data_IF_127076171407
#
_entry.id   IF_127076171407
#
_cell.length_a   1.000
_cell.length_b   1.000
_cell.length_c   1.000
_cell.angle_alpha   90.00
_cell.angle_beta   90.00
_cell.angle_gamma   90.00
#
_symmetry.space_group_name_H-M   'P 1'
#
loop_
_entity.id
_entity.type
_entity.pdbx_description
1 polymer ?
#
# COMPACT_ATOMS: atom_id res chain seq x y z
N UNK A 1 -31.99 -42.48 43.01
CA UNK A 1 -32.35 -42.79 42.06
C UNK A 1 -31.74 -42.22 40.89
N UNK A 2 -30.63 -43.18 40.23
CA UNK A 2 -30.16 -44.46 40.38
C UNK A 2 -28.69 -44.16 39.84
N UNK A 3 -28.16 -45.64 40.08
CA UNK A 3 -26.59 -45.65 40.11
C UNK A 3 -25.86 -46.88 38.99
N UNK A 4 -25.39 -46.51 38.30
CA UNK A 4 -24.94 -47.97 37.86
C UNK A 4 -23.32 -47.70 37.17
N UNK A 5 -21.99 -47.53 38.06
CA UNK A 5 -21.09 -48.84 38.24
C UNK A 5 -20.74 -49.87 37.05
N UNK A 6 -18.98 -49.68 37.16
CA UNK A 6 -18.35 -49.96 36.13
C UNK A 6 -17.90 -51.71 36.01
N UNK A 7 -16.74 -52.48 35.62
CA UNK A 7 -15.75 -52.18 34.82
C UNK A 7 -15.12 -53.09 33.65
N UNK A 8 -13.68 -53.34 33.55
CA UNK A 8 -12.75 -53.66 32.47
C UNK A 8 -12.80 -55.17 32.06
N UNK A 9 -12.10 -54.91 30.95
CA UNK A 9 -10.72 -56.17 31.49
C UNK A 9 -9.18 -55.44 30.72
N UNK A 10 -8.17 -56.25 31.53
CA UNK A 10 -6.81 -55.90 30.85
C UNK A 10 -5.84 -56.74 30.12
N UNK A 11 -4.96 -56.64 29.49
CA UNK A 11 -3.86 -57.84 28.99
C UNK A 11 -2.98 -57.15 28.40
N UNK A 12 -2.17 -57.50 29.12
CA UNK A 12 -0.52 -57.24 28.13
C UNK A 12 0.51 -57.90 27.52
N UNK A 13 1.71 -57.99 26.99
CA UNK A 13 2.45 -58.84 26.56
C UNK A 13 3.35 -58.72 25.22
N UNK A 14 4.15 -57.80 24.88
CA UNK A 14 5.72 -58.49 25.16
C UNK A 14 6.07 -59.29 24.33
N UNK A 15 7.09 -59.01 23.44
CA UNK A 15 8.43 -59.79 22.78
C UNK A 15 9.06 -58.58 21.68
N UNK A 16 9.66 -58.48 21.69
CA UNK A 16 11.27 -57.83 20.99
C UNK A 16 11.71 -59.33 21.24
N UNK A 17 13.40 -59.89 20.94
CA UNK A 17 14.27 -59.00 19.41
C UNK A 17 14.26 -59.50 18.59
N UNK A 18 15.44 -58.95 17.50
CA UNK A 18 17.07 -59.33 16.70
C UNK A 18 16.64 -58.84 15.46
N UNK A 19 17.96 -58.31 15.30
CA UNK A 19 19.46 -58.35 15.60
C UNK A 19 20.06 -57.98 14.04
N UNK A 20 21.20 -56.73 13.70
CA UNK A 20 22.38 -56.16 13.44
C UNK A 20 22.14 -55.99 11.97
N UNK A 21 22.85 -54.69 11.30
CA UNK A 21 23.84 -54.78 11.76
C UNK A 21 24.31 -53.01 10.64
N UNK A 22 25.35 -52.54 11.00
CA UNK A 22 25.90 -51.76 10.39
C UNK A 22 26.64 -51.61 9.02
N UNK A 23 26.99 -50.11 8.90
CA UNK A 23 28.04 -49.82 7.97
C UNK A 23 27.77 -49.25 6.56
N UNK A 24 27.45 -48.36 6.12
CA UNK A 24 28.91 -47.11 6.17
C UNK A 24 29.96 -47.87 4.95
N UNK A 25 29.96 -47.23 4.06
CA UNK A 25 30.70 -46.94 3.45
C UNK A 25 30.36 -46.29 1.62
N UNK A 26 30.39 -45.02 1.14
CA UNK A 26 31.92 -44.61 0.39
C UNK A 26 32.70 -45.18 -0.50
N UNK A 27 32.76 -44.23 -1.72
CA UNK A 27 33.59 -44.08 -2.81
C UNK A 27 33.80 -45.27 -3.45
N UNK A 28 34.20 -45.12 -4.67
CA UNK A 28 35.05 -45.50 -5.52
C UNK A 28 34.83 -45.28 -6.94
N UNK A 29 35.38 -44.20 -8.24
CA UNK A 29 35.75 -44.55 -9.53
C UNK A 29 37.00 -45.35 -9.17
N UNK A 30 36.80 -45.62 -10.95
CA UNK A 30 37.63 -45.87 -11.86
C UNK A 30 38.67 -47.24 -11.41
N UNK A 31 37.91 -48.31 -12.94
CA UNK A 31 39.71 -48.32 -14.01
C UNK A 31 39.13 -49.61 -14.68
N UNK A 32 39.09 -49.56 -16.00
CA UNK A 32 39.45 -50.26 -17.26
C UNK A 32 41.07 -50.30 -17.37
N UNK A 33 41.57 -51.20 -17.54
CA UNK A 33 43.00 -51.46 -17.78
C UNK A 33 42.89 -52.05 -19.01
N UNK A 34 44.56 -51.33 -19.58
CA UNK A 34 45.35 -52.15 -20.25
C UNK A 34 45.15 -52.81 -21.46
N UNK A 35 45.94 -52.89 -22.62
CA UNK A 35 47.27 -52.46 -22.94
C UNK A 35 47.31 -52.51 -24.79
N UNK A 36 48.38 -52.90 -25.44
CA UNK A 36 50.35 -52.31 -25.10
C UNK A 36 50.49 -50.76 -26.28
N UNK A 37 51.48 -50.74 -25.92
CA UNK A 37 52.66 -49.82 -26.64
C UNK A 37 52.82 -48.91 -27.83
N UNK A 38 53.21 -47.82 -28.20
CA UNK A 38 54.88 -48.14 -28.03
C UNK A 38 55.41 -45.63 -27.40
N UNK A 39 56.96 -46.19 -27.17
CA UNK A 39 57.85 -45.03 -26.74
C UNK A 39 57.62 -43.86 -27.55
N UNK A 40 57.73 -42.16 -26.96
CA UNK A 40 58.74 -41.64 -26.96
C UNK A 40 58.21 -40.19 -26.14
N UNK A 41 59.33 -39.89 -25.58
CA UNK A 41 59.09 -38.50 -24.63
C UNK A 41 60.21 -37.47 -25.54
N UNK A 42 59.74 -35.59 -24.86
CA UNK A 42 58.96 -34.50 -25.75
C UNK A 42 60.32 -33.49 -26.48
N UNK A 43 60.17 -32.59 -27.01
CA UNK A 43 60.30 -31.29 -26.06
C UNK A 43 59.10 -30.25 -27.01
N UNK A 44 58.69 -29.32 -25.92
CA UNK A 44 58.18 -28.27 -25.94
C UNK A 44 57.49 -27.50 -26.80
N UNK A 45 56.75 -26.40 -26.40
CA UNK A 45 55.80 -25.23 -26.51
C UNK A 45 55.77 -24.37 -27.66
N UNK A 46 54.97 -24.70 -28.35
CA UNK A 46 54.69 -23.19 -29.38
C UNK A 46 53.32 -23.20 -28.83
N UNK A 47 52.79 -22.11 -28.85
CA UNK A 47 51.72 -21.80 -28.35
C UNK A 47 50.99 -21.44 -29.80
N UNK A 48 49.76 -21.59 -29.96
CA UNK A 48 49.01 -21.60 -31.28
C UNK A 48 47.62 -21.90 -30.84
N UNK A 49 46.76 -20.33 -31.25
CA UNK A 49 45.44 -19.99 -31.29
C UNK A 49 44.68 -20.51 -31.82
N UNK A 50 44.10 -21.47 -30.99
CA UNK A 50 42.43 -22.00 -31.43
C UNK A 50 41.32 -20.94 -31.47
N UNK A 51 41.03 -21.15 -32.69
CA UNK A 51 40.13 -20.23 -32.73
C UNK A 51 39.17 -21.30 -32.03
N UNK A 52 37.81 -19.97 -31.75
CA UNK A 52 36.65 -20.38 -31.10
C UNK A 52 35.76 -21.38 -31.97
N UNK A 53 35.40 -22.41 -31.84
CA UNK A 53 34.96 -23.36 -32.09
C UNK A 53 33.08 -22.17 -32.27
N UNK A 54 32.84 -22.62 -33.92
CA UNK A 54 31.66 -21.92 -34.50
C UNK A 54 30.90 -23.09 -33.68
N UNK A 55 30.07 -22.45 -32.39
CA UNK A 55 28.71 -22.93 -32.10
C UNK A 55 27.85 -23.60 -33.06
N UNK A 56 27.19 -24.92 -33.70
CA UNK A 56 26.60 -24.73 -34.71
C UNK A 56 25.20 -24.18 -33.63
N UNK A 57 23.99 -22.87 -34.64
CA UNK A 57 23.27 -22.31 -34.16
C UNK A 57 22.54 -23.53 -34.09
N UNK A 58 22.05 -24.54 -33.98
CA UNK A 58 21.03 -25.60 -33.96
C UNK A 58 20.95 -26.23 -31.94
N UNK A 59 21.67 -25.87 -31.37
CA UNK A 59 21.83 -26.03 -29.71
C UNK A 59 21.28 -24.98 -28.61
N UNK A 60 21.09 -23.53 -29.62
CA UNK A 60 20.08 -22.69 -29.00
C UNK A 60 19.02 -22.81 -27.95
N UNK A 61 19.04 -22.79 -27.13
CA UNK A 61 17.33 -23.09 -26.51
C UNK A 61 16.51 -21.88 -27.64
N UNK A 62 15.24 -22.47 -27.41
CA UNK A 62 14.33 -21.40 -28.47
C UNK A 62 14.25 -20.07 -27.83
N UNK A 63 15.14 -19.22 -28.27
CA UNK A 63 14.66 -17.51 -28.31
C UNK A 63 13.47 -17.84 -27.99
N UNK A 64 13.05 -17.13 -26.66
CA UNK A 64 11.83 -16.58 -25.87
C UNK A 64 10.94 -16.02 -27.12
N UNK A 65 9.90 -16.41 -27.92
CA UNK A 65 9.18 -15.84 -28.57
C UNK A 65 8.33 -14.95 -27.85
N UNK A 66 8.87 -13.73 -28.26
CA UNK A 66 8.26 -12.41 -27.82
C UNK A 66 6.69 -12.35 -28.09
N UNK A 67 6.02 -12.40 -27.06
CA UNK A 67 4.47 -12.67 -26.97
C UNK A 67 4.21 -11.38 -28.15
N UNK A 68 4.09 -11.53 -29.50
CA UNK A 68 3.91 -10.11 -30.38
C UNK A 68 2.54 -9.21 -29.63
N UNK A 69 2.04 -10.05 -28.86
CA UNK A 69 1.09 -8.89 -27.83
C UNK A 69 1.95 -7.79 -26.99
N UNK A 70 2.91 -7.80 -27.08
CA UNK A 70 3.73 -6.90 -26.30
C UNK A 70 4.58 -5.70 -27.34
N UNK A 71 4.32 -5.99 -28.22
CA UNK A 71 5.57 -4.96 -29.59
C UNK A 71 4.03 -4.19 -30.27
N UNK A 72 3.24 -3.34 -29.04
CA UNK A 72 2.48 -2.45 -29.17
C UNK A 72 3.79 -1.02 -29.14
N UNK A 73 4.09 -0.79 -29.87
CA UNK A 73 5.22 0.79 -29.48
C UNK A 73 4.14 2.02 -28.68
N UNK A 74 3.10 1.78 -28.47
CA UNK A 74 2.54 2.49 -27.43
C UNK A 74 1.94 1.85 -25.85
N UNK A 75 3.50 1.26 -25.59
CA UNK A 75 3.32 0.84 -24.44
C UNK A 75 3.76 1.80 -23.06
N UNK A 76 3.00 2.74 -22.93
CA UNK A 76 2.51 3.26 -21.27
C UNK A 76 2.58 1.73 -20.42
N UNK A 77 3.28 1.89 -19.06
CA UNK A 77 2.89 1.15 -18.32
C UNK A 77 1.57 1.14 -17.75
N UNK A 78 1.18 -0.12 -17.74
CA UNK A 78 -0.38 -0.27 -17.44
C UNK A 78 -0.46 -0.23 -16.08
N UNK A 79 -0.81 1.09 -15.50
CA UNK A 79 -1.40 0.83 -14.30
C UNK A 79 -2.79 0.23 -14.18
N UNK A 80 -3.03 -0.95 -13.25
CA UNK A 80 -4.44 -1.51 -13.85
C UNK A 80 -5.26 -1.32 -12.66
N UNK A 81 -4.90 -0.06 -11.42
CA UNK A 81 -5.69 0.89 -10.98
C UNK A 81 -6.58 2.30 -11.38
N UNK A 82 -5.88 2.25 -12.56
CA UNK A 82 -6.18 4.11 -12.97
C UNK A 82 -7.25 3.36 -14.21
N UNK A 83 -8.54 3.63 -14.12
CA UNK A 83 -9.25 3.50 -15.40
C UNK A 83 -8.83 4.01 -16.27
N UNK A 84 -8.60 2.76 -17.77
CA UNK A 84 -8.33 3.45 -18.87
C UNK A 84 -9.22 4.61 -19.56
N UNK A 85 -8.97 5.75 -19.21
CA UNK A 85 -9.36 6.93 -19.97
C UNK A 85 -8.08 6.88 -21.53
N UNK A 86 -9.26 7.03 -22.70
CA UNK A 86 -9.07 7.17 -24.05
C UNK A 86 -7.70 8.41 -24.05
N UNK A 87 -6.69 7.95 -24.56
CA UNK A 87 -5.32 8.83 -24.62
C UNK A 87 -6.09 10.63 -25.34
N UNK A 88 -6.73 11.38 -24.49
CA UNK A 88 -7.07 12.69 -25.43
C UNK A 88 -5.54 13.46 -25.53
N UNK A 89 -4.31 12.98 -25.33
CA UNK A 89 -3.36 13.85 -25.68
C UNK A 89 -2.88 15.10 -24.43
N UNK A 90 -3.57 14.75 -23.26
CA UNK A 90 -3.51 15.50 -21.99
C UNK A 90 -2.79 15.10 -21.51
N UNK A 91 -1.04 15.62 -21.35
CA UNK A 91 0.65 15.70 -20.54
C UNK A 91 -0.34 15.68 -19.20
N UNK A 92 -0.34 14.86 -18.69
CA UNK A 92 -0.65 14.72 -16.91
C UNK A 92 0.59 15.80 -16.63
N UNK A 93 0.48 16.47 -15.82
CA UNK A 93 1.39 17.72 -15.21
C UNK A 93 2.31 16.75 -13.69
N UNK A 94 3.51 16.41 -13.82
CA UNK A 94 4.19 15.66 -12.91
C UNK A 94 3.90 16.33 -11.58
N UNK A 95 4.02 15.61 -10.97
CA UNK A 95 3.81 15.60 -9.15
C UNK A 95 5.65 16.72 -9.03
N UNK A 96 5.65 17.62 -8.23
CA UNK A 96 6.53 18.24 -7.70
C UNK A 96 7.53 17.40 -6.46
N UNK A 97 6.59 17.18 -5.94
CA UNK A 97 6.43 16.31 -4.59
C UNK A 97 5.55 15.50 -4.18
N UNK A 98 6.08 14.10 -3.66
CA UNK A 98 5.26 13.18 -2.67
C UNK A 98 5.89 13.25 -1.41
N UNK A 99 5.23 13.18 -0.41
CA UNK A 99 5.42 12.36 0.95
C UNK A 99 4.29 11.25 1.36
N UNK A 100 4.25 10.66 0.18
CA UNK A 100 3.44 9.26 0.57
C UNK A 100 1.98 9.65 1.40
N UNK A 101 1.71 11.15 1.72
CA UNK A 101 0.68 11.06 2.09
C UNK A 101 -0.40 12.14 1.21
N UNK A 102 0.32 13.51 0.75
CA UNK A 102 0.44 14.07 0.08
C UNK A 102 1.23 14.21 -0.97
N UNK A 103 0.12 14.29 -1.95
CA UNK A 103 0.90 15.02 -3.38
C UNK A 103 0.91 16.30 -3.35
N UNK A 104 2.15 17.18 -4.17
CA UNK A 104 2.22 18.49 -4.33
C UNK A 104 2.76 18.52 -5.54
N UNK A 105 1.26 19.57 -6.34
CA UNK A 105 1.96 20.05 -7.92
C UNK A 105 2.14 21.70 -7.85
N UNK A 106 3.26 21.66 -8.80
CA UNK A 106 3.71 23.47 -8.75
C UNK A 106 3.67 23.44 -10.45
N UNK A 107 3.04 23.91 -11.00
CA UNK A 107 3.02 24.61 -12.56
C UNK A 107 2.35 25.53 -12.80
N UNK A 108 2.45 26.11 -13.36
CA UNK A 108 1.81 27.63 -13.68
C UNK A 108 0.14 27.75 -14.98
N UNK A 109 0.54 26.18 -15.53
CA UNK A 109 -0.94 25.97 -16.11
C UNK A 109 -1.95 25.56 -15.23
N UNK A 110 -1.69 24.94 -14.36
CA UNK A 110 -2.91 24.44 -13.26
C UNK A 110 -3.71 25.85 -12.36
N UNK A 111 -2.19 27.19 -12.35
CA UNK A 111 -2.32 28.14 -11.48
C UNK A 111 -3.27 29.31 -12.67
N UNK A 112 -3.38 29.13 -13.57
CA UNK A 112 -3.77 30.35 -14.47
C UNK A 112 -5.04 30.02 -15.59
N UNK A 113 -5.08 28.63 -15.75
CA UNK A 113 -6.60 27.88 -16.86
C UNK A 113 -7.27 27.22 -15.45
N UNK A 114 -8.39 27.56 -15.57
CA UNK A 114 -9.20 27.08 -14.98
C UNK A 114 -10.13 25.85 -15.57
N UNK A 115 -10.03 25.91 -16.61
CA UNK A 115 -10.16 24.33 -17.28
C UNK A 115 -8.82 23.28 -17.23
N UNK A 116 -7.80 23.56 -17.31
CA UNK A 116 -6.92 22.29 -17.09
C UNK A 116 -7.09 22.08 -15.72
N UNK A 117 -7.34 23.04 -15.18
CA UNK A 117 -7.16 22.67 -13.35
C UNK A 117 -8.22 22.33 -13.28
N UNK A 118 -9.52 21.78 -13.39
CA UNK A 118 -10.68 21.17 -13.63
C UNK A 118 -10.82 19.85 -13.83
N UNK A 119 -10.04 19.90 -15.15
CA UNK A 119 -9.56 18.22 -16.20
C UNK A 119 -8.31 17.74 -15.29
N UNK A 120 -7.44 18.85 -14.72
CA UNK A 120 -6.53 17.62 -13.88
C UNK A 120 -7.52 17.26 -12.92
N UNK A 121 -7.73 17.90 -12.21
CA UNK A 121 -8.21 17.87 -10.76
C UNK A 121 -9.25 16.49 -10.82
N UNK A 122 -10.23 16.34 -11.87
CA UNK A 122 -11.05 15.32 -12.61
C UNK A 122 -10.13 14.02 -12.42
N UNK A 123 -9.44 14.07 -13.18
CA UNK A 123 -8.40 12.86 -13.17
C UNK A 123 -7.87 12.52 -12.17
N UNK A 124 -7.18 13.37 -10.94
CA UNK A 124 -6.84 13.26 -10.20
C UNK A 124 -7.94 12.51 -9.10
N UNK A 125 -9.02 12.84 -9.01
CA UNK A 125 -10.12 12.46 -8.19
C UNK A 125 -10.51 10.41 -8.74
N UNK A 126 -9.90 10.26 -10.04
CA UNK A 126 -9.95 9.29 -10.49
C UNK A 126 -8.54 8.12 -9.64
N UNK A 127 -7.64 8.83 -9.21
CA UNK A 127 -6.53 8.07 -8.73
C UNK A 127 -7.19 7.41 -7.02
N UNK A 128 -6.79 6.40 -6.91
CA UNK A 128 -7.33 5.85 -5.65
C UNK A 128 -6.86 6.26 -4.49
N UNK A 129 -7.54 6.50 -3.53
CA UNK A 129 -6.72 6.59 -1.99
C UNK A 129 -5.77 5.21 -1.72
N UNK A 130 -4.85 5.00 -1.00
CA UNK A 130 -4.32 3.81 -0.80
C UNK A 130 -4.48 3.61 1.02
N UNK A 131 -5.29 2.97 1.52
CA UNK A 131 -5.76 2.55 2.80
C UNK A 131 -4.42 1.52 3.35
N UNK A 132 -4.18 1.41 4.52
CA UNK A 132 -3.45 0.31 4.86
C UNK A 132 -3.80 0.50 6.35
N UNK A 133 -3.86 -0.85 6.54
CA UNK A 133 -4.07 -1.53 7.99
C UNK A 133 -2.25 -1.23 8.83
N UNK A 134 -2.00 -0.79 10.24
CA UNK A 134 -0.80 -0.50 10.59
C UNK A 134 -0.71 -1.13 11.62
N UNK A 135 0.00 -2.12 12.19
CA UNK A 135 -0.22 -3.00 13.45
C UNK A 135 1.29 -2.93 14.30
N UNK A 136 1.87 -2.41 14.95
CA UNK A 136 2.68 -2.22 15.89
C UNK A 136 2.27 -3.19 17.24
N UNK A 137 3.09 -3.69 17.47
CA UNK A 137 3.08 -4.19 18.70
C UNK A 137 4.59 -3.86 19.53
N UNK A 138 4.51 -3.21 20.67
CA UNK A 138 5.61 -2.72 21.30
C UNK A 138 5.57 -3.40 22.77
N UNK A 139 7.10 -3.44 23.40
CA UNK A 139 7.27 -4.07 24.93
C UNK A 139 8.52 -3.27 25.44
N UNK A 140 7.98 -2.68 26.96
CA UNK A 140 9.00 -1.83 27.33
C UNK A 140 10.33 -2.49 28.58
N UNK A 141 11.69 -2.34 28.23
CA UNK A 141 12.47 -2.90 28.66
C UNK A 141 12.72 -2.59 29.92
N UNK A 142 12.61 -2.85 31.03
CA UNK A 142 13.05 -2.12 32.30
C UNK A 142 14.74 -2.91 32.30
N UNK A 143 15.47 -1.51 32.86
CA UNK A 143 16.84 -2.24 33.09
C UNK A 143 17.27 -2.84 33.86
N UNK A 144 18.05 -4.03 33.65
CA UNK A 144 18.55 -4.90 34.71
C UNK A 144 19.16 -4.53 35.57
N UNK A 145 18.92 -4.39 36.86
CA UNK A 145 20.05 -3.87 38.32
C UNK A 145 21.29 -3.48 37.89
N UNK A 146 21.54 -2.11 38.25
CA UNK A 146 23.01 -1.85 38.77
C UNK A 146 23.63 -0.69 37.98
N UNK A 147 22.71 0.04 36.86
CA UNK A 147 23.25 0.93 36.39
C UNK A 147 22.40 2.50 36.01
N UNK A 148 22.77 3.08 36.82
CA UNK A 148 22.10 4.14 37.49
C UNK A 148 21.45 5.27 36.38
N UNK A 149 22.22 5.04 35.24
CA UNK A 149 22.38 6.18 33.92
C UNK A 149 21.41 5.51 32.62
N UNK A 150 20.86 4.48 32.58
CA UNK A 150 19.91 3.86 31.57
C UNK A 150 18.66 4.22 31.67
N UNK A 151 18.41 4.43 30.31
CA UNK A 151 16.84 4.67 30.16
C UNK A 151 15.63 3.76 29.83
N UNK A 152 14.97 3.70 30.59
CA UNK A 152 13.60 2.81 30.00
C UNK A 152 13.63 2.65 28.35
N UNK A 153 13.58 1.16 27.66
CA UNK A 153 13.80 1.31 25.93
C UNK A 153 12.27 0.50 25.42
N UNK A 154 11.60 1.17 24.61
CA UNK A 154 10.64 0.50 24.26
C UNK A 154 11.33 0.19 22.64
N UNK A 155 11.03 -1.42 22.59
CA UNK A 155 11.29 -2.47 21.41
C UNK A 155 10.20 -2.50 20.78
N UNK A 156 9.97 -2.98 19.63
CA UNK A 156 9.39 -3.51 18.73
C UNK A 156 9.48 -4.67 18.52
N UNK A 157 8.18 -5.40 18.96
CA UNK A 157 8.44 -6.89 18.72
C UNK A 157 7.63 -7.20 17.20
N UNK A 158 6.52 -7.01 16.72
CA UNK A 158 6.19 -6.76 15.48
C UNK A 158 5.64 -5.97 14.87
N UNK A 159 5.97 -5.16 13.72
CA UNK A 159 5.17 -4.13 12.99
C UNK A 159 4.94 -5.07 11.60
N UNK A 160 3.28 -4.67 11.14
CA UNK A 160 2.62 -5.55 9.66
C UNK A 160 1.91 -4.21 9.77
N UNK A 161 1.70 -4.36 8.22
CA UNK A 161 1.50 -3.46 7.21
C UNK A 161 0.47 -4.54 6.22
N UNK A 162 -0.93 -3.92 6.02
CA UNK A 162 -1.43 -4.97 4.78
C UNK A 162 -2.25 -3.52 4.43
N UNK A 163 -1.96 -3.66 2.67
CA UNK A 163 -2.67 -2.69 1.87
C UNK A 163 -4.27 -3.38 1.75
N UNK A 164 -5.07 -1.89 1.50
CA UNK A 164 -6.56 -2.47 1.53
C UNK A 164 -7.04 -1.92 0.66
N UNK A 165 -6.02 -1.25 -0.08
CA UNK A 165 -6.58 -0.39 -1.81
C UNK A 165 -7.24 -1.18 -2.77
N UNK A 166 -7.62 -2.84 -2.62
CA UNK A 166 -8.03 -3.94 -3.23
C UNK A 166 -9.28 -3.42 -3.13
N UNK A 167 -9.80 -3.12 -1.89
CA UNK A 167 -11.36 -3.14 -1.46
C UNK A 167 -12.13 -2.32 -2.23
N UNK A 168 -11.55 -1.45 -2.95
CA UNK A 168 -12.24 0.10 -3.19
C UNK A 168 -12.55 -0.42 -4.68
N UNK A 169 -12.55 -1.57 -5.20
CA UNK A 169 -12.58 -2.12 -6.48
C UNK A 169 -13.73 -3.12 -6.86
N UNK A 170 -14.81 -3.00 -7.35
CA UNK A 170 -16.01 -4.10 -7.54
C UNK A 170 -15.20 -4.83 -8.60
N UNK A 171 -14.73 -4.25 -9.41
CA UNK A 171 -13.98 -5.67 -10.29
C UNK A 171 -12.00 -4.62 -10.51
N UNK A 172 -11.00 -5.07 -10.20
CA UNK A 172 -10.12 -4.44 -10.35
C UNK A 172 -9.32 -4.10 -11.78
N UNK A 173 -9.45 -5.26 -12.65
CA UNK A 173 -9.04 -5.61 -13.61
C UNK A 173 -9.60 -4.15 -14.92
N UNK A 174 -11.07 -4.17 -14.54
CA UNK A 174 -11.21 -3.14 -15.11
C UNK A 174 -11.40 -1.82 -14.90
N UNK A 175 -11.17 -1.64 -13.13
CA UNK A 175 -10.51 -0.53 -12.57
C UNK A 175 -12.22 0.18 -12.52
N UNK A 176 -12.98 -0.99 -12.12
CA UNK A 176 -14.26 -0.04 -11.76
C UNK A 176 -14.23 -0.20 -9.90
N UNK A 177 -14.92 1.08 -9.87
CA UNK A 177 -14.99 1.53 -7.97
C UNK A 177 -16.35 2.46 -7.88
N UNK A 178 -16.85 2.46 -6.78
CA UNK A 178 -17.58 3.28 -6.44
C UNK A 178 -16.92 5.04 -5.87
N UNK A 179 -16.75 5.61 -6.68
CA UNK A 179 -16.19 6.93 -6.78
C UNK A 179 -17.39 7.85 -6.77
N UNK A 180 -16.93 9.22 -6.12
CA UNK A 180 -17.85 10.05 -6.88
C UNK A 180 -16.66 11.77 -6.21
N UNK A 181 -17.11 12.73 -7.09
CA UNK A 181 -16.70 14.12 -6.75
C UNK A 181 -17.69 14.88 -6.65
N UNK A 182 -17.15 15.37 -4.95
CA UNK A 182 -18.43 16.19 -4.28
C UNK A 182 -17.39 17.71 -3.71
N UNK A 183 -18.41 18.68 -3.98
CA UNK A 183 -18.11 20.04 -3.90
C UNK A 183 -18.67 20.59 -2.43
N UNK A 184 -17.69 21.00 -1.39
CA UNK A 184 -18.36 21.87 -0.14
C UNK A 184 -19.66 22.42 -0.38
N UNK A 185 -20.61 22.00 0.40
CA UNK A 185 -22.09 22.67 0.80
C UNK A 185 -22.10 23.58 1.28
N UNK A 186 -23.28 24.48 1.56
CA UNK A 186 -22.91 25.95 1.95
C UNK A 186 -22.94 25.91 3.36
N UNK A 187 -23.33 25.14 4.19
CA UNK A 187 -23.41 24.85 5.72
C UNK A 187 -21.89 24.11 6.14
N UNK A 188 -21.24 23.46 5.54
CA UNK A 188 -19.84 23.37 5.44
C UNK A 188 -18.63 24.27 5.62
N UNK A 189 -18.00 24.24 6.65
CA UNK A 189 -17.08 25.07 7.51
C UNK A 189 -15.73 24.47 6.64
N UNK A 190 -15.57 25.32 5.77
CA UNK A 190 -13.94 24.79 4.66
C UNK A 190 -13.42 26.01 4.66
N UNK A 191 -12.17 26.20 4.14
CA UNK A 191 -11.29 26.85 3.59
C UNK A 191 -11.76 26.97 2.01
N UNK A 192 -12.52 28.50 1.59
CA UNK A 192 -13.12 28.90 0.57
C UNK A 192 -12.19 30.03 -0.38
N UNK A 193 -11.31 29.86 -0.51
CA UNK A 193 -10.11 31.19 -1.03
C UNK A 193 -9.43 31.62 0.85
N UNK A 194 -9.95 31.01 1.80
CA UNK A 194 -9.42 31.86 2.99
C UNK A 194 -8.61 31.63 4.06
N UNK A 195 -7.72 32.11 4.45
CA UNK A 195 -7.08 31.76 5.57
C UNK A 195 -7.88 30.32 6.60
N UNK A 196 -9.06 31.14 7.25
CA UNK A 196 -9.44 30.25 8.31
C UNK A 196 -10.84 29.32 7.63
N UNK A 197 -10.68 28.26 7.83
CA UNK A 197 -12.36 27.43 7.73
C UNK A 197 -13.65 28.43 7.83
N UNK A 198 -14.36 28.71 7.02
CA UNK A 198 -15.51 29.45 6.56
C UNK A 198 -16.59 28.52 5.97
N UNK A 199 -17.89 28.92 6.42
CA UNK A 199 -19.09 28.09 5.50
C UNK A 199 -19.23 29.27 4.41
N UNK A 200 -20.21 29.12 3.84
CA UNK A 200 -20.41 30.05 2.72
C UNK A 200 -21.09 31.55 3.05
N UNK A 201 -20.93 32.21 1.97
CA UNK A 201 -21.61 33.47 2.64
C UNK A 201 -22.98 33.55 2.69
N UNK A 202 -23.21 34.59 3.47
CA UNK A 202 -24.90 34.04 4.52
C UNK A 202 -25.19 32.98 5.28
N UNK A 203 -24.69 32.05 5.09
CA UNK A 203 -24.88 30.29 5.91
C UNK A 203 -23.67 30.71 7.03
N UNK A 204 -23.40 31.49 7.38
CA UNK A 204 -22.46 31.54 8.78
C UNK A 204 -22.90 32.87 9.97
N UNK A 205 -24.33 33.37 9.93
CA UNK A 205 -24.72 34.28 10.55
C UNK A 205 -24.41 35.75 10.55
N UNK A 206 -23.05 36.32 9.83
CA UNK A 206 -22.90 36.99 9.19
C UNK A 206 -23.21 37.73 8.00
N UNK A 207 -24.04 38.71 8.11
CA UNK A 207 -24.98 39.43 6.85
C UNK A 207 -24.27 40.15 5.93
N UNK A 208 -23.65 38.64 4.84
CA UNK A 208 -23.26 38.66 3.57
C UNK A 208 -25.20 37.87 2.62
N UNK A 209 -25.54 38.63 1.57
CA UNK A 209 -26.03 37.69 0.37
C UNK A 209 -25.59 36.20 0.15
N UNK A 210 -26.86 35.36 0.90
CA UNK A 210 -26.51 34.00 0.63
C UNK A 210 -26.13 34.24 -0.54
N UNK A 211 -25.40 32.98 -1.20
CA UNK A 211 -24.95 32.11 -2.03
C UNK A 211 -25.63 31.40 -2.98
N UNK A 212 -26.09 32.04 -4.09
CA UNK A 212 -26.52 30.98 -4.87
C UNK A 212 -26.28 29.79 -5.22
N UNK A 213 -26.86 28.47 -4.47
CA UNK A 213 -26.28 26.71 -5.46
C UNK A 213 -25.11 26.57 -4.67
N UNK A 214 -24.90 25.51 -4.78
CA UNK A 214 -23.71 25.04 -4.45
C UNK A 214 -22.14 25.09 -5.36
N UNK A 215 -21.53 25.88 -5.32
CA UNK A 215 -20.80 25.76 -6.63
C UNK A 215 -20.13 24.27 -6.61
N UNK A 216 -20.21 24.43 -8.57
CA UNK A 216 -19.24 23.20 -8.25
C UNK A 216 -17.52 22.85 -8.97
N UNK A 217 -16.96 21.44 -9.05
CA UNK A 217 -15.60 21.85 -9.45
C UNK A 217 -15.17 23.25 -10.07
N UNK A 218 -16.15 23.20 -11.68
CA UNK A 218 -15.00 24.42 -12.38
C UNK A 218 -15.26 25.44 -11.85
N UNK A 219 -16.29 26.29 -10.88
CA UNK A 219 -16.32 27.52 -10.46
C UNK A 219 -15.20 27.47 -9.42
N UNK A 220 -14.91 26.44 -8.73
CA UNK A 220 -13.90 26.33 -7.56
C UNK A 220 -12.80 26.67 -7.96
N UNK A 221 -12.32 26.13 -9.39
CA UNK A 221 -11.48 25.89 -10.15
C UNK A 221 -10.82 27.95 -10.68
N UNK A 222 -12.36 28.52 -10.98
CA UNK A 222 -12.25 29.53 -11.79
C UNK A 222 -12.05 30.82 -10.45
N UNK A 223 -12.73 30.36 -9.45
CA UNK A 223 -11.94 31.10 -8.22
C UNK A 223 -10.70 31.12 -7.75
N UNK A 224 -10.21 30.15 -7.58
CA UNK A 224 -8.67 30.18 -7.13
C UNK A 224 -8.19 30.70 -8.82
N UNK A 225 -7.92 30.32 -9.80
CA UNK A 225 -7.57 31.59 -10.82
C UNK A 225 -7.64 32.48 -10.49
N UNK A 226 -8.61 33.25 -10.75
CA UNK A 226 -9.27 34.56 -10.64
C UNK A 226 -8.80 35.23 -9.49
N UNK A 227 -8.21 34.48 -8.06
CA UNK A 227 -7.73 34.71 -6.83
C UNK A 227 -6.26 35.56 -7.48
N UNK A 228 -6.32 37.11 -6.68
CA UNK A 228 -5.02 37.74 -7.36
C UNK A 228 -4.12 37.18 -5.47
N UNK A 229 -4.60 36.43 -4.71
CA UNK A 229 -3.86 36.36 -3.71
C UNK A 229 -1.87 35.75 -4.34
N UNK A 230 -0.84 36.30 -3.75
CA UNK A 230 0.55 36.12 -3.99
C UNK A 230 0.28 34.37 -3.68
N UNK A 231 -0.38 33.81 -2.27
CA UNK A 231 -0.09 32.01 -2.33
C UNK A 231 -1.21 32.12 -2.28
N UNK A 232 -1.69 30.80 -2.86
CA UNK A 232 -2.43 29.98 -2.81
C UNK A 232 -1.98 28.39 -3.14
N UNK A 233 -3.32 27.65 -2.48
CA UNK A 233 -3.28 26.46 -2.08
C UNK A 233 -4.57 25.98 -2.54
N UNK A 234 -4.65 24.82 -3.73
CA UNK A 234 -6.01 24.26 -3.85
C UNK A 234 -5.55 22.83 -3.53
N UNK A 235 -6.57 22.54 -2.46
CA UNK A 235 -6.35 20.82 -2.08
C UNK A 235 -7.74 20.26 -2.35
N UNK A 236 -7.89 19.25 -2.78
CA UNK A 236 -8.64 17.86 -3.21
C UNK A 236 -8.16 16.73 -1.71
N UNK A 237 -9.19 16.54 -1.28
CA UNK A 237 -9.56 15.48 -0.20
C UNK A 237 -9.94 14.35 -1.18
N UNK A 238 -9.34 13.05 -0.66
CA UNK A 238 -9.32 11.64 -0.98
C UNK A 238 -10.24 10.94 0.09
N UNK A 239 -11.45 10.98 0.37
CA UNK A 239 -12.39 10.38 1.48
C UNK A 239 -12.60 8.90 1.20
N UNK A 240 -12.37 8.16 2.01
CA UNK A 240 -12.63 6.42 2.03
C UNK A 240 -13.78 6.64 3.13
N UNK A 241 -15.41 5.69 2.54
CA UNK A 241 -16.36 5.93 3.49
C UNK A 241 -17.16 4.36 3.00
N UNK A 242 -17.90 4.22 4.13
CA UNK A 242 -18.51 3.06 4.22
C UNK A 242 -17.65 1.84 4.69
N UNK A 243 -16.33 1.80 5.34
CA UNK A 243 -15.95 0.82 5.87
C UNK A 243 -15.89 1.09 7.65
N UNK A 244 -16.21 0.22 8.34
CA UNK A 244 -16.06 0.31 10.12
C UNK A 244 -14.97 -0.24 10.50
N UNK A 245 -14.24 1.08 10.59
CA UNK A 245 -12.87 0.73 10.97
C UNK A 245 -12.93 0.48 12.49
N UNK A 246 -13.16 0.74 13.22
CA UNK A 246 -14.14 0.56 14.79
C UNK A 246 -13.93 -0.76 15.52
N UNK A 247 -14.57 -1.78 14.14
CA UNK A 247 -15.17 -3.05 14.04
C UNK A 247 -13.81 -3.53 14.24
N UNK A 248 -13.06 -3.54 12.90
CA UNK A 248 -12.13 -4.16 12.71
C UNK A 248 -10.78 -4.05 13.82
N UNK A 249 -10.99 -2.51 13.92
CA UNK A 249 -9.74 -2.08 14.71
C UNK A 249 -10.41 -3.28 16.46
N UNK A 250 -11.23 -3.55 16.80
CA UNK A 250 -11.47 -4.44 17.94
C UNK A 250 -11.35 -5.86 17.91
N UNK A 251 -11.90 -6.21 16.74
CA UNK A 251 -11.41 -7.59 16.21
C UNK A 251 -9.57 -7.94 16.44
N UNK A 252 -9.04 -6.69 15.44
CA UNK A 252 -7.40 -7.39 15.31
C UNK A 252 -6.95 -6.89 16.92
N UNK A 253 -7.45 -6.16 17.51
CA UNK A 253 -6.62 -6.39 19.11
C UNK A 253 -7.34 -7.74 19.62
N UNK A 254 -8.99 -8.01 19.33
CA UNK A 254 -8.85 -9.38 20.31
C UNK A 254 -8.07 -10.38 19.37
N UNK A 255 -7.76 -10.47 18.45
CA UNK A 255 -6.61 -11.40 17.64
C UNK A 255 -5.08 -11.28 18.55
N UNK A 256 -4.64 -10.10 18.50
CA UNK A 256 -3.59 -9.99 19.16
C UNK A 256 -3.38 -10.40 20.66
N UNK A 257 -4.54 -10.37 21.06
CA UNK A 257 -4.77 -10.58 22.63
C UNK A 257 -4.97 -11.79 22.76
N UNK A 258 -5.55 -12.89 21.70
CA UNK A 258 -5.50 -14.08 21.59
C UNK A 258 -4.41 -14.83 21.25
N UNK A 259 -2.89 -13.73 20.92
CA UNK A 259 -1.94 -15.03 20.72
C UNK A 259 -1.53 -14.63 22.11
N UNK A 260 -1.56 -14.27 23.34
CA UNK A 260 -1.72 -14.26 24.63
C UNK A 260 0.18 -12.79 24.55
N UNK A 261 -0.13 -11.62 23.71
CA UNK A 261 1.03 -11.07 23.53
C UNK A 261 0.37 -9.35 24.81
N UNK A 262 1.38 -9.47 25.34
CA UNK A 262 1.28 -8.81 26.47
C UNK A 262 1.58 -7.24 26.66
N UNK A 263 2.22 -6.75 25.45
CA UNK A 263 3.22 -5.32 25.03
C UNK A 263 1.76 -4.64 24.92
N UNK A 264 2.45 -3.43 24.93
CA UNK A 264 1.21 -2.21 24.04
C UNK A 264 1.30 -2.45 22.67
N UNK A 265 0.01 -2.26 22.03
CA UNK A 265 -0.21 -2.80 20.50
C UNK A 265 -1.04 -1.28 19.95
N UNK A 266 -0.70 -0.69 19.14
CA UNK A 266 -0.88 0.18 18.22
C UNK A 266 -1.78 -0.15 17.00
N UNK A 267 -2.67 0.04 16.67
CA UNK A 267 -3.69 -0.32 15.28
C UNK A 267 -3.99 0.78 14.74
N UNK A 268 -3.67 1.36 13.41
CA UNK A 268 -3.71 2.51 12.86
C UNK A 268 -4.60 2.07 11.49
N UNK A 269 -5.12 2.89 10.45
CA UNK A 269 -5.90 2.80 9.19
C UNK A 269 -5.28 4.04 8.38
N UNK A 270 -3.93 4.24 8.33
CA UNK A 270 -3.69 5.06 7.40
C UNK A 270 -3.83 4.88 6.06
N UNK A 271 -4.12 6.62 5.06
CA UNK A 271 -4.27 6.41 4.03
C UNK A 271 -3.07 7.03 2.95
N UNK A 272 -1.97 6.83 2.56
CA UNK A 272 -1.47 7.16 1.55
C UNK A 272 -2.01 7.71 0.30
N UNK A 273 -1.83 8.90 -0.11
CA UNK A 273 -2.22 9.58 -0.85
C UNK A 273 -3.96 10.46 -0.93
N UNK A 274 -4.25 10.58 0.24
CA UNK A 274 -5.22 11.52 0.85
C UNK A 274 -5.36 12.51 -0.15
N UNK A 275 -4.34 13.19 0.67
CA UNK A 275 -4.44 15.04 0.01
C UNK A 275 -3.42 15.11 -1.68
N UNK A 276 -4.31 16.33 -2.21
CA UNK A 276 -3.86 16.78 -3.62
C UNK A 276 -3.42 18.20 -3.11
N UNK A 277 -2.63 18.67 -3.39
CA UNK A 277 -2.12 20.33 -3.21
C UNK A 277 -1.27 20.75 -4.43
N UNK A 278 -2.38 21.40 -4.93
CA UNK A 278 -2.25 22.77 -5.98
C UNK A 278 -1.68 23.81 -5.87
N UNK A 279 -0.41 24.22 -5.84
CA UNK A 279 0.26 25.28 -5.47
C UNK A 279 0.30 26.13 -6.70
N UNK A 280 0.21 27.48 -6.12
CA UNK A 280 0.25 28.62 -7.59
C UNK A 280 2.23 28.34 -7.43
N UNK A 281 2.76 28.57 -9.04
CA UNK A 281 4.01 28.88 -9.12
C UNK A 281 4.58 29.99 -8.51
N UNK A 282 5.10 29.83 -7.28
CA UNK A 282 6.08 31.25 -6.94
C UNK A 282 7.05 30.52 -6.53
N UNK A 283 8.10 31.53 -6.01
CA UNK A 283 9.33 30.94 -5.15
C UNK A 283 9.18 30.87 -4.33
N UNK A 284 8.45 31.49 -3.78
CA UNK A 284 7.83 31.24 -1.99
C UNK A 284 6.91 29.67 -1.67
N UNK A 285 6.53 28.94 -2.78
CA UNK A 285 5.93 28.02 -2.55
C UNK A 285 6.82 26.75 -3.02
N UNK A 286 7.62 27.15 -3.67
CA UNK A 286 8.73 26.10 -4.38
C UNK A 286 9.67 25.83 -3.29
N UNK A 287 10.56 27.45 -2.52
CA UNK A 287 11.59 27.09 -1.37
C UNK A 287 10.78 26.07 -0.25
N UNK A 288 9.33 26.30 0.16
CA UNK A 288 8.64 25.31 1.16
C UNK A 288 8.93 23.82 0.99
N UNK A 289 8.24 23.57 -0.14
CA UNK A 289 8.53 22.42 -0.75
C UNK A 289 9.98 21.64 -1.37
N UNK A 290 10.66 22.12 -1.07
CA UNK A 290 12.07 21.82 -1.28
C UNK A 290 12.44 21.44 -0.09
N UNK A 291 13.09 19.89 0.23
CA UNK A 291 13.44 19.19 1.35
C UNK A 291 14.53 20.02 1.84
N UNK A 292 16.02 20.27 1.25
CA UNK A 292 17.13 21.03 2.15
C UNK A 292 16.57 22.26 2.37
N UNK A 293 15.52 22.74 1.98
CA UNK A 293 15.42 24.61 2.32
C UNK A 293 15.09 24.72 3.41
N UNK A 294 13.93 23.40 3.69
CA UNK A 294 13.00 23.12 4.85
C UNK A 294 13.89 22.79 5.87
N UNK A 295 14.70 21.85 5.56
CA UNK A 295 15.93 21.53 6.46
C UNK A 295 17.15 22.95 6.85
N UNK A 296 17.46 23.65 5.80
CA UNK A 296 17.92 24.96 6.68
C UNK A 296 17.06 25.76 7.54
N UNK A 297 15.79 26.07 6.92
CA UNK A 297 15.00 26.57 7.94
C UNK A 297 14.68 26.03 9.01
N UNK A 298 14.86 24.94 9.48
CA UNK A 298 14.64 24.10 10.82
C UNK A 298 16.05 23.85 11.54
N UNK A 299 17.58 24.14 10.96
CA UNK A 299 18.49 24.09 11.96
C UNK A 299 18.82 26.00 12.00
N UNK A 300 18.23 26.68 11.51
CA UNK A 300 18.40 28.19 11.34
C UNK A 300 17.19 28.63 12.70
N UNK A 301 16.59 27.89 13.15
CA UNK A 301 15.63 28.17 13.52
C UNK A 301 14.49 29.32 13.16
N UNK A 302 14.50 29.46 12.03
CA UNK A 302 13.68 30.50 11.14
C UNK A 302 12.05 29.76 10.97
N UNK A 303 12.13 28.78 11.08
CA UNK A 303 10.94 28.11 11.16
C UNK A 303 9.53 28.99 11.77
N UNK A 304 9.85 29.24 13.59
CA UNK A 304 9.10 29.96 14.26
C UNK A 304 8.62 31.50 13.84
N UNK A 305 9.30 32.40 12.70
CA UNK A 305 8.68 33.38 11.99
C UNK A 305 8.04 33.21 10.66
N UNK A 306 9.05 31.67 10.28
CA UNK A 306 7.91 31.62 9.02
C UNK A 306 7.28 31.00 8.13
N UNK A 307 6.45 29.87 9.21
CA UNK A 307 5.33 28.82 9.01
C UNK A 307 4.20 30.22 9.36
N UNK A 308 4.12 30.80 10.61
CA UNK A 308 3.30 31.76 11.00
C UNK A 308 2.85 32.63 9.75
N UNK A 309 3.99 32.96 8.92
CA UNK A 309 3.71 34.12 7.88
C UNK A 309 3.07 33.44 6.48
N UNK A 310 3.63 32.14 6.49
CA UNK A 310 3.37 31.21 5.35
C UNK A 310 1.29 30.32 5.97
N UNK A 311 1.08 30.44 6.74
CA UNK A 311 0.12 29.93 7.05
C UNK A 311 -0.75 31.24 7.37
N UNK A 312 -0.46 32.67 7.65
CA UNK A 312 -1.85 34.29 7.69
C UNK A 312 -1.69 34.33 5.88
N UNK A 313 -0.56 33.70 5.28
CA UNK A 313 -0.51 34.58 4.06
C UNK A 313 -1.16 33.53 2.99
N UNK A 314 -1.11 32.43 3.21
CA UNK A 314 -1.72 31.18 1.66
C UNK A 314 -3.02 31.09 2.08
N UNK A 315 -3.63 31.80 0.78
CA UNK A 315 -4.94 31.33 0.64
C UNK A 315 -4.95 30.00 0.33
N UNK A 316 -6.33 29.26 1.29
CA UNK A 316 -6.74 27.55 0.40
C UNK A 316 -7.60 27.59 0.24
N UNK A 317 -8.01 26.73 -1.15
CA UNK A 317 -9.67 25.92 -1.49
C UNK A 317 -9.68 24.47 -0.87
N UNK A 318 -10.09 24.32 -0.03
CA UNK A 318 -10.59 23.05 0.45
C UNK A 318 -11.60 22.25 0.49
N UNK A 319 -11.91 22.58 -1.07
CA UNK A 319 -13.58 22.99 -1.55
C UNK A 319 -13.88 21.60 -1.72
N UNK A 320 -13.03 20.37 -2.44
CA UNK A 320 -13.61 19.17 -3.04
C UNK A 320 -12.86 18.45 -2.63
N UNK A 321 -13.40 16.73 -2.77
CA UNK A 321 -14.09 15.50 -1.89
C UNK A 321 -13.70 14.83 -3.21
N UNK A 322 -12.88 13.86 -3.13
CA UNK A 322 -13.21 12.53 -4.21
C UNK A 322 -13.78 11.62 -2.97
N UNK A 323 -14.93 11.11 -2.74
CA UNK A 323 -15.40 9.97 -1.86
C UNK A 323 -15.20 8.79 -2.46
N UNK A 324 -14.67 7.39 -1.96
CA UNK A 324 -13.82 6.38 -2.11
C UNK A 324 -14.94 5.38 -1.43
N UNK A 325 -16.29 5.00 -1.83
CA UNK A 325 -17.14 4.27 -1.26
C UNK A 325 -16.44 2.67 -1.34
N UNK A 326 -16.66 1.67 0.00
CA UNK A 326 -16.02 0.38 0.28
C UNK A 326 -17.46 -0.20 0.44
N UNK A 327 -18.72 0.34 1.00
CA UNK A 327 -19.94 -0.10 1.29
C UNK A 327 -21.04 1.26 0.66
N UNK A 328 -22.24 0.76 0.43
CA UNK A 328 -23.11 1.76 0.71
C UNK A 328 -24.19 1.24 1.69
N UNK A 329 -25.13 2.21 2.13
CA UNK A 329 -26.50 1.21 3.06
C UNK A 329 -27.10 1.42 1.89
N UNK A 330 -27.98 -0.23 2.32
CA UNK A 330 -29.35 -0.65 1.41
C UNK A 330 -30.50 -0.10 1.74
N UNK A 331 -31.42 0.36 0.97
CA UNK A 331 -32.36 0.66 1.65
C UNK A 331 -33.52 0.06 2.85
N UNK A 332 -32.54 -1.18 2.84
CA UNK A 332 -33.50 -2.22 4.40
C UNK A 332 -32.44 -1.28 5.48
N UNK A 333 -32.73 -0.81 6.30
CA UNK A 333 -31.98 -0.70 7.71
C UNK A 333 -31.24 -1.65 8.49
N UNK A 334 -29.79 -1.28 8.35
CA UNK A 334 -28.98 -2.04 8.79
C UNK A 334 -27.87 -3.06 8.04
N UNK A 335 -28.62 -2.79 7.02
CA UNK A 335 -27.68 -3.71 5.63
C UNK A 335 -26.78 -3.15 4.65
N UNK A 336 -25.55 -3.44 4.42
CA UNK A 336 -24.56 -2.41 3.69
C UNK A 336 -24.18 -3.41 2.60
N UNK A 337 -24.16 -3.31 1.41
CA UNK A 337 -23.56 -3.40 0.02
C UNK A 337 -22.49 -3.21 0.31
N UNK A 338 -21.67 -4.42 -0.02
CA UNK A 338 -19.67 -4.13 -0.15
C UNK A 338 -19.17 -3.72 -1.64
N UNK A 339 -18.23 -3.11 -1.72
CA UNK A 339 -18.00 -2.95 -3.49
C UNK A 339 -17.36 -4.07 -3.31
N UNK A 340 -16.29 -4.72 -2.73
CA UNK A 340 -15.58 -5.89 -2.42
C UNK A 340 -16.05 -7.22 -2.00
N UNK A 341 -15.47 -6.72 -0.66
CA UNK A 341 -15.75 -7.74 0.98
C UNK A 341 -15.94 -6.70 1.60
N UNK A 342 -16.97 -7.46 3.04
CA UNK A 342 -16.81 -7.20 4.14
C UNK A 342 -15.65 -7.00 5.10
N UNK A 343 -15.70 -6.26 6.47
CA UNK A 343 -14.70 -6.37 7.34
C UNK A 343 -14.28 -7.78 7.98
N UNK A 344 -15.80 -8.23 8.10
CA UNK A 344 -15.64 -9.50 8.50
C UNK A 344 -14.94 -10.78 7.99
N UNK A 345 -15.38 -10.75 6.80
CA UNK A 345 -14.93 -11.54 5.33
C UNK A 345 -13.07 -11.16 5.17
N UNK A 346 -12.60 -10.02 5.66
CA UNK A 346 -11.39 -9.41 5.32
C UNK A 346 -10.93 -10.03 6.54
N UNK A 347 -11.14 -10.06 7.92
CA UNK A 347 -10.73 -9.87 9.01
C UNK A 347 -10.17 -11.73 9.09
N UNK A 348 -11.81 -12.80 8.73
CA UNK A 348 -11.42 -14.47 8.60
C UNK A 348 -10.45 -14.09 7.95
N UNK A 349 -10.45 -14.01 6.60
CA UNK A 349 -9.42 -14.14 5.72
C UNK A 349 -8.21 -13.83 6.01
N UNK A 350 -7.58 -12.92 6.92
CA UNK A 350 -6.14 -12.76 7.32
C UNK A 350 -5.89 -13.25 8.75
N UNK A 351 -6.71 -13.64 9.52
CA UNK A 351 -6.74 -13.37 11.33
C UNK A 351 -5.39 -14.68 11.18
N UNK A 352 -5.39 -15.64 10.41
CA UNK A 352 -4.39 -16.70 10.87
C UNK A 352 -2.85 -16.19 10.36
N UNK A 353 -3.09 -15.25 9.29
CA UNK A 353 -1.84 -15.01 9.07
C UNK A 353 -1.30 -13.79 9.89
N UNK A 354 -2.19 -13.06 10.46
CA UNK A 354 -1.45 -12.16 10.84
C UNK A 354 -1.27 -12.67 12.34
N UNK A 355 -2.18 -13.93 13.22
CA UNK A 355 -1.26 -14.72 13.89
C UNK A 355 -0.29 -15.38 13.37
N UNK A 356 0.08 -15.66 12.69
CA UNK A 356 1.67 -17.00 12.31
C UNK A 356 2.24 -15.40 12.93
N UNK A 357 2.09 -14.29 11.58
CA UNK A 357 3.39 -12.85 11.47
C UNK A 357 3.49 -12.69 12.67
N UNK A 358 2.61 -12.02 13.60
CA UNK A 358 2.81 -11.91 15.35
C UNK A 358 3.94 -12.87 16.10
N UNK A 359 3.74 -14.74 15.88
CA UNK A 359 4.34 -15.24 16.74
C UNK A 359 5.49 -15.25 15.97
N UNK A 360 5.96 -15.08 14.88
CA UNK A 360 7.71 -14.90 13.87
C UNK A 360 7.97 -13.65 14.16
N UNK A 361 7.41 -12.46 14.74
CA UNK A 361 7.90 -11.42 15.32
C UNK A 361 8.32 -10.87 14.00
N UNK A 362 6.97 -10.98 12.95
CA UNK A 362 7.81 -10.31 11.92
C UNK A 362 7.56 -8.84 11.77
N UNK A 363 8.35 -8.00 10.95
CA UNK A 363 8.92 -6.62 10.62
C UNK A 363 8.23 -6.32 8.60
N UNK A 364 7.35 -5.82 8.21
CA UNK A 364 6.65 -5.63 7.18
C UNK A 364 5.67 -5.64 6.16
N UNK A 365 5.89 -5.43 5.33
CA UNK A 365 4.52 -5.59 4.28
C UNK A 365 4.00 -7.20 4.44
N UNK A 366 2.72 -7.02 4.68
CA UNK A 366 2.22 -8.47 4.20
C UNK A 366 1.18 -8.91 2.85
N UNK A 367 1.60 -9.62 2.08
CA UNK A 367 0.70 -9.49 0.96
C UNK A 367 0.00 -11.19 0.80
N UNK A 368 0.07 -11.20 -0.65
CA UNK A 368 -0.76 -12.48 -1.02
C UNK A 368 0.08 -13.83 -1.01
N UNK A 369 1.38 -13.80 -1.20
CA UNK A 369 2.16 -14.64 -0.91
C UNK A 369 1.95 -15.06 0.22
N UNK A 370 2.17 -14.18 1.46
CA UNK A 370 1.61 -14.54 2.76
C UNK A 370 0.84 -15.40 3.08
N UNK A 371 -0.47 -15.17 2.92
CA UNK A 371 -1.77 -15.74 2.76
C UNK A 371 -2.46 -16.96 1.90
N UNK A 372 -1.13 -17.09 1.16
CA UNK A 372 -0.96 -18.69 0.36
C UNK A 372 -0.14 -19.67 1.15
N UNK A 373 1.22 -18.96 1.51
CA UNK A 373 1.88 -19.95 2.82
C UNK A 373 1.06 -20.29 3.68
N UNK A 374 0.23 -19.44 4.39
CA UNK A 374 -0.37 -19.71 5.60
C UNK A 374 -1.90 -20.99 5.03
N UNK A 375 -2.19 -21.23 3.63
CA UNK A 375 -3.20 -20.96 3.43
C UNK A 375 -2.34 -22.84 3.11
N UNK A 376 -1.96 -23.19 2.36
CA UNK A 376 -0.95 -24.38 2.28
C UNK A 376 -0.79 -25.33 3.54
N UNK A 377 -0.30 -24.48 4.50
CA UNK A 377 -0.39 -25.37 5.74
C UNK A 377 -1.65 -25.36 6.71
N UNK A 378 -2.44 -25.13 6.05
CA UNK A 378 -4.16 -25.36 7.02
C UNK A 378 -4.90 -25.88 5.71
N UNK A 379 -5.11 -26.86 5.45
CA UNK A 379 -6.32 -27.31 4.40
C UNK A 379 -6.73 -27.94 5.37
N UNK A 380 -8.15 -27.64 4.34
CA UNK A 380 -9.66 -28.03 5.49
C UNK A 380 -10.80 -27.00 6.05
N UNK A 381 -10.90 -25.95 5.84
CA UNK A 381 -12.09 -24.90 5.77
C UNK A 381 -12.83 -24.86 4.07
N UNK A 382 -13.79 -26.19 3.84
CA UNK A 382 -14.57 -26.09 3.22
C UNK A 382 -15.50 -25.28 3.08
N UNK A 383 -15.69 -23.80 2.15
CA UNK A 383 -17.09 -23.35 2.24
C UNK A 383 -16.23 -21.82 1.76
N UNK A 384 -15.31 -20.94 2.21
CA UNK A 384 -14.89 -19.97 2.11
C UNK A 384 -14.23 -19.88 0.75
N UNK A 385 -13.55 -20.65 0.32
CA UNK A 385 -12.17 -20.66 -1.13
C UNK A 385 -12.59 -19.69 -2.29
N UNK A 386 -13.83 -19.33 -2.75
CA UNK A 386 -13.88 -18.51 -3.60
C UNK A 386 -13.86 -17.03 -3.54
N UNK A 387 -14.40 -16.58 -2.29
CA UNK A 387 -14.17 -15.14 -2.19
C UNK A 387 -12.80 -14.73 -1.47
N UNK A 388 -12.12 -15.77 -1.05
CA UNK A 388 -10.89 -15.55 -0.80
C UNK A 388 -9.63 -15.50 -1.86
N UNK A 389 -10.23 -16.35 -2.65
CA UNK A 389 -9.55 -15.97 -4.24
C UNK A 389 -9.72 -15.21 -5.44
N UNK A 390 -10.95 -14.38 -5.14
CA UNK A 390 -11.20 -13.40 -5.85
C UNK A 390 -10.58 -12.01 -5.03
N UNK A 391 -10.33 -12.10 -3.61
CA UNK A 391 -9.72 -11.35 -2.78
C UNK A 391 -8.44 -11.38 -2.85
N UNK A 392 -7.35 -12.58 -3.16
CA UNK A 392 -6.62 -12.69 -3.38
C UNK A 392 -5.82 -12.29 -4.85
N UNK A 393 -6.00 -12.12 -6.16
CA UNK A 393 -6.21 -12.15 -7.04
C UNK A 393 -6.36 -10.83 -7.40
N UNK A 394 -7.28 -9.97 -6.34
CA UNK A 394 -7.41 -8.64 -6.76
C UNK A 394 -6.07 -7.62 -5.60
N UNK A 395 -5.79 -8.36 -4.89
CA UNK A 395 -4.22 -8.11 -3.59
C UNK A 395 -3.08 -7.87 -5.26
N UNK A 396 -2.88 -9.11 -5.32
CA UNK A 396 -1.81 -9.49 -6.39
C UNK A 396 -1.43 -8.37 -7.81
N UNK A 397 -2.94 -8.07 -7.81
CA UNK A 397 -3.23 -6.56 -9.24
C UNK A 397 -2.52 -5.55 -8.40
N UNK A 398 -2.95 -5.03 -7.12
CA UNK A 398 -2.45 -4.05 -6.32
C UNK A 398 -0.70 -4.32 -5.85
N UNK A 399 -0.38 -5.22 -5.69
CA UNK A 399 0.83 -5.28 -5.38
C UNK A 399 1.84 -5.51 -6.51
N UNK A 400 1.61 -5.88 -7.64
CA UNK A 400 1.77 -5.93 -9.43
C UNK A 400 2.03 -3.91 -9.21
N UNK A 401 1.11 -3.29 -9.11
CA UNK A 401 0.93 -1.79 -9.71
C UNK A 401 1.91 -1.28 -8.97
N UNK A 402 2.24 -1.56 -7.56
CA UNK A 402 3.04 -0.95 -6.35
C UNK A 402 4.30 -1.15 -6.12
N UNK A 403 4.42 -2.80 -7.03
CA UNK A 403 5.79 -3.53 -6.57
C UNK A 403 6.71 -3.43 -6.78
N UNK A 404 6.52 -2.19 -8.21
CA UNK A 404 8.31 -2.09 -8.99
C UNK A 404 8.38 -0.62 -8.57
N UNK A 405 9.71 -0.34 -7.77
CA UNK A 405 10.01 0.76 -6.89
C UNK A 405 10.08 2.14 -6.94
N UNK A 406 8.06 2.53 -6.84
CA UNK A 406 8.09 3.52 -6.53
C UNK A 406 8.06 4.36 -5.26
N UNK A 407 8.14 3.77 -4.26
CA UNK A 407 8.06 3.62 -2.82
C UNK A 407 9.63 4.64 -2.42
N UNK A 408 10.36 4.48 -3.32
CA UNK A 408 11.79 5.13 -3.27
C UNK A 408 12.08 6.30 -4.34
N UNK A 409 11.58 7.65 -3.39
CA UNK A 409 12.09 9.03 -4.50
C UNK A 409 12.03 10.12 -3.54
#
# INVERSE_FOLDING_TARGET
>A
MGKVDAPPPDGSSSSTPSHLGESAASITLSSSTYFPSDRHLPPSHRYFDEDPAEFADDDLPPLYTDHEEFNNDDARPFDPLMPQLRDDGFETVHPFRDDGISIFFLDPRLDRDPDILATHIDRLSMVPPRPFVSIVGTHTEKPTSNDKNRETKDVTDFELEIELTHLLYSDIRAAQAWRSVNTAGNFEKVRRGTVFATRAPGFGGCGSLPEEGVPGLREWCRRYCASRAGLKCFTMERRIEGFDWDMLRRQLEGLVRATNYRGNVKIEFPVRHSHVHVYNDCRINRWRLTKWIVMIFMFTLMFVFTWPYLFFKTKRWETITAEWRMSEPTAVPGRKKYVSMSEEQWYTMWAGTLQKAMLERRRGVLDQGDLERTRVEGERREGFAGTVQVGMEAMGVVNRSFGWGGDTC
#
